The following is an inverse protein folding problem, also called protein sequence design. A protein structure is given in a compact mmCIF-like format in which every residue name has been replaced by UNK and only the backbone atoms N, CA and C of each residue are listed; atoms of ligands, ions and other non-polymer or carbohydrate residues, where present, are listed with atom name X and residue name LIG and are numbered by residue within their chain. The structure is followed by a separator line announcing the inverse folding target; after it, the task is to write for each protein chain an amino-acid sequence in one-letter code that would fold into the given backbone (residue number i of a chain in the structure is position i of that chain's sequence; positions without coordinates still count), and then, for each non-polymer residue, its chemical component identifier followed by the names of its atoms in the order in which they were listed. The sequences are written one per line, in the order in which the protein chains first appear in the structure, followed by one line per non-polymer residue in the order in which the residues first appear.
data_IF_975561137124
#
_entry.id   IF_975561137124
#
_cell.length_a   1.000
_cell.length_b   1.000
_cell.length_c   1.000
_cell.angle_alpha   90.00
_cell.angle_beta   90.00
_cell.angle_gamma   90.00
#
_symmetry.space_group_name_H-M   'P 1'
#
loop_
_entity.id
_entity.type
_entity.pdbx_description
1 polymer ?
#
# COMPACT_ATOMS: atom_id res chain seq x y z
N UNK A 1 -47.18 16.49 30.65
CA UNK A 1 -46.45 15.63 30.65
C UNK A 1 -46.58 15.56 28.67
N UNK A 2 -45.45 16.60 28.34
CA UNK A 2 -45.81 17.04 26.23
C UNK A 2 -44.40 17.34 26.48
N UNK A 3 -43.25 17.51 27.12
CA UNK A 3 -41.84 18.50 26.72
C UNK A 3 -40.91 17.95 26.88
N UNK A 4 -40.70 16.58 26.87
CA UNK A 4 -39.78 15.33 26.76
C UNK A 4 -39.52 14.81 25.26
N UNK A 5 -40.24 14.77 24.51
CA UNK A 5 -40.43 14.43 23.37
C UNK A 5 -39.73 14.69 22.09
N UNK A 6 -39.64 16.16 22.83
CA UNK A 6 -39.22 17.08 21.57
C UNK A 6 -36.94 17.00 21.56
N UNK A 7 -36.63 16.85 22.19
CA UNK A 7 -35.19 17.09 23.07
C UNK A 7 -34.24 15.66 21.93
N UNK A 8 -35.23 14.36 22.11
CA UNK A 8 -34.79 12.92 21.32
C UNK A 8 -34.22 13.03 20.08
N UNK A 9 -35.51 13.88 19.60
CA UNK A 9 -35.29 14.03 17.93
C UNK A 9 -34.09 14.78 17.07
N UNK A 10 -33.36 16.14 17.96
CA UNK A 10 -32.68 16.32 17.68
C UNK A 10 -30.89 15.89 18.15
N UNK A 11 -31.07 15.15 18.77
CA UNK A 11 -30.08 14.32 19.10
C UNK A 11 -29.98 13.42 18.08
N UNK A 12 -30.52 12.65 16.90
CA UNK A 12 -30.36 11.80 16.17
C UNK A 12 -30.57 12.70 15.21
N UNK A 13 -30.10 13.93 14.79
CA UNK A 13 -29.88 14.63 13.28
C UNK A 13 -28.37 14.80 13.69
N UNK A 14 -28.11 15.16 15.27
CA UNK A 14 -26.58 15.46 15.15
C UNK A 14 -25.33 14.27 14.44
N UNK A 15 -26.12 13.16 14.84
CA UNK A 15 -25.39 11.72 14.83
C UNK A 15 -25.13 11.46 13.38
N UNK A 16 -25.88 11.82 12.33
CA UNK A 16 -25.89 11.59 10.83
C UNK A 16 -24.32 12.51 10.17
N UNK A 17 -24.54 13.33 10.71
CA UNK A 17 -23.55 14.32 10.22
C UNK A 17 -22.40 14.03 10.50
N UNK A 18 -21.99 12.95 11.18
CA UNK A 18 -20.67 12.64 11.80
C UNK A 18 -20.17 11.56 10.30
N UNK A 19 -20.82 11.15 9.39
CA UNK A 19 -20.72 10.59 8.53
C UNK A 19 -19.54 10.93 6.94
N UNK A 20 -19.66 12.43 6.64
CA UNK A 20 -19.31 13.25 5.31
C UNK A 20 -17.94 13.11 5.88
N UNK A 21 -16.94 13.19 6.90
CA UNK A 21 -15.68 13.80 6.82
C UNK A 21 -14.48 12.75 5.78
N UNK A 22 -15.13 11.41 5.93
CA UNK A 22 -13.70 9.71 5.12
C UNK A 22 -14.28 10.38 3.36
N UNK A 23 -14.62 11.36 2.89
CA UNK A 23 -15.48 11.27 1.53
C UNK A 23 -14.11 11.55 0.34
N UNK A 24 -12.66 12.30 1.63
CA UNK A 24 -11.53 12.68 0.49
C UNK A 24 -10.56 11.98 1.02
N UNK A 25 -10.47 10.89 1.45
CA UNK A 25 -9.24 9.31 1.24
C UNK A 25 -8.83 9.21 0.05
N UNK A 26 -8.03 8.49 0.25
CA UNK A 26 -7.38 7.82 -1.21
C UNK A 26 -8.54 6.44 -1.23
N UNK A 27 -9.54 6.06 -1.79
CA UNK A 27 -9.40 4.71 -1.41
C UNK A 27 -8.50 3.27 -1.65
N UNK A 28 -7.44 3.50 -2.55
CA UNK A 28 -7.09 2.56 -2.66
C UNK A 28 -6.15 2.28 -1.31
N UNK A 29 -6.25 0.36 -1.10
CA UNK A 29 -4.95 0.20 0.18
C UNK A 29 -4.27 -0.78 -0.17
N UNK A 30 -3.39 -1.14 0.53
CA UNK A 30 -2.33 -1.56 0.26
C UNK A 30 -2.77 -2.79 0.85
N UNK A 31 -2.74 -4.15 0.47
CA UNK A 31 -2.96 -5.68 0.81
C UNK A 31 -1.79 -5.89 0.92
N UNK A 32 -1.96 -6.92 2.11
CA UNK A 32 -0.37 -7.19 2.40
C UNK A 32 -0.48 -9.10 1.52
N UNK A 33 0.55 -9.15 0.90
CA UNK A 33 1.15 -10.80 0.22
C UNK A 33 1.07 -11.76 0.91
N UNK A 34 0.26 -12.83 1.06
CA UNK A 34 -0.04 -14.03 1.97
C UNK A 34 1.21 -14.98 1.44
N UNK A 35 1.02 -16.08 1.77
CA UNK A 35 1.97 -17.35 1.19
C UNK A 35 1.27 -17.74 -0.46
N UNK A 36 0.30 -16.97 -0.70
CA UNK A 36 -0.30 -17.57 -2.15
C UNK A 36 -0.68 -16.30 -3.39
N UNK A 37 -0.61 -15.25 -3.11
CA UNK A 37 -0.24 -14.21 -3.41
C UNK A 37 1.03 -13.25 -3.14
N UNK A 38 2.27 -13.88 -3.82
CA UNK A 38 3.22 -12.79 -3.75
C UNK A 38 3.68 -11.71 -5.01
N UNK A 39 5.09 -11.14 -4.93
CA UNK A 39 5.40 -10.57 -5.61
C UNK A 39 5.15 -9.06 -5.38
N UNK A 40 5.38 -8.22 -6.60
CA UNK A 40 4.82 -6.69 -6.14
C UNK A 40 3.46 -6.40 -4.89
N UNK A 41 3.98 -5.40 -4.16
CA UNK A 41 2.86 -5.11 -3.23
C UNK A 41 1.16 -5.13 -4.01
N UNK A 42 0.53 -6.04 -3.86
CA UNK A 42 -1.27 -5.11 -3.91
C UNK A 42 -1.63 -4.24 -3.81
N UNK A 43 -2.10 -3.55 -4.49
CA UNK A 43 -2.72 -1.96 -4.30
C UNK A 43 -3.93 -2.30 -5.05
N UNK A 44 -4.86 -2.01 -4.72
CA UNK A 44 -6.14 -2.40 -4.94
C UNK A 44 -7.03 -1.02 -4.28
N UNK A 45 -8.35 -0.54 -4.45
CA UNK A 45 -9.84 -0.28 -4.38
C UNK A 45 -9.91 -1.18 -3.30
N UNK A 46 -10.70 -0.56 -2.13
CA UNK A 46 -11.50 -1.16 -1.16
C UNK A 46 -12.33 -2.36 -1.16
N UNK A 47 -13.41 -1.89 -2.07
CA UNK A 47 -14.67 -2.92 -2.86
C UNK A 47 -13.41 -3.82 -3.16
N UNK A 48 -12.42 -3.92 -3.88
CA UNK A 48 -11.66 -4.82 -4.31
C UNK A 48 -11.13 -6.05 -3.36
N UNK A 49 -11.10 -5.49 -2.38
CA UNK A 49 -10.73 -6.23 -1.05
C UNK A 49 -11.55 -7.74 -0.54
N UNK A 50 -12.54 -8.06 -0.92
CA UNK A 50 -13.21 -8.91 -1.45
C UNK A 50 -12.63 -10.24 -1.79
N UNK A 51 -13.06 -9.83 -2.98
CA UNK A 51 -12.05 -10.12 -4.75
C UNK A 51 -10.49 -11.03 -4.37
N UNK A 52 -10.10 -10.20 -3.67
CA UNK A 52 -8.38 -10.39 -3.58
C UNK A 52 -8.32 -11.43 -2.07
N UNK A 53 -9.56 -11.73 -1.29
CA UNK A 53 -9.58 -12.68 -0.46
C UNK A 53 -10.07 -14.09 -1.43
N UNK A 54 -10.99 -14.00 -2.62
CA UNK A 54 -11.48 -14.89 -3.23
C UNK A 54 -9.85 -15.98 -3.95
N UNK A 55 -9.46 -14.66 -4.57
CA UNK A 55 -8.29 -15.14 -5.58
C UNK A 55 -7.20 -15.95 -4.24
N UNK A 56 -7.11 -15.66 -2.81
CA UNK A 56 -5.61 -16.11 -1.91
C UNK A 56 -6.16 -17.56 -2.05
N UNK A 57 -7.52 -17.84 -1.49
CA UNK A 57 -8.97 -18.85 -1.75
C UNK A 57 -8.69 -20.25 -2.43
N UNK A 58 -8.60 -19.61 -3.68
CA UNK A 58 -8.26 -20.37 -5.43
C UNK A 58 -7.15 -20.50 -5.49
N UNK A 59 -6.25 -19.83 -5.16
CA UNK A 59 -5.07 -20.17 -5.26
C UNK A 59 -4.48 -21.26 -4.46
N UNK A 60 -4.73 -20.97 -3.00
CA UNK A 60 -4.55 -22.64 -2.34
C UNK A 60 -5.30 -23.58 -2.57
N UNK A 61 -6.58 -23.67 -2.80
CA UNK A 61 -7.15 -24.91 -3.45
C UNK A 61 -7.27 -25.34 -4.68
N UNK A 62 -6.26 -24.81 -5.23
CA UNK A 62 -5.10 -25.00 -6.72
C UNK A 62 -3.94 -25.47 -6.54
N UNK A 63 -3.51 -25.57 -5.55
CA UNK A 63 -2.10 -25.56 -5.10
C UNK A 63 -1.39 -24.68 -6.45
N UNK A 64 -1.42 -23.71 -6.26
CA UNK A 64 -0.69 -22.44 -7.28
C UNK A 64 0.01 -21.30 -6.52
N UNK A 65 0.72 -20.04 -6.72
CA UNK A 65 0.88 -19.10 -6.22
C UNK A 65 0.48 -18.16 -7.01
N UNK A 66 0.36 -17.05 -6.91
CA UNK A 66 -0.39 -15.76 -7.70
C UNK A 66 0.54 -15.11 -7.67
N UNK A 67 1.62 -14.81 -8.36
CA UNK A 67 2.90 -13.68 -8.67
C UNK A 67 2.15 -12.06 -9.02
N UNK A 68 1.65 -11.14 -8.15
CA UNK A 68 1.22 -9.89 -8.36
C UNK A 68 2.46 -9.07 -9.41
N UNK A 69 2.09 -8.91 -10.71
CA UNK A 69 3.23 -8.14 -11.57
C UNK A 69 2.69 -6.43 -11.24
N UNK A 70 2.12 -6.11 -11.71
CA UNK A 70 1.60 -4.90 -11.36
C UNK A 70 0.07 -4.81 -10.78
N UNK A 71 -0.12 -3.89 -10.17
CA UNK A 71 -1.52 -3.15 -9.68
C UNK A 71 -1.63 -2.04 -9.60
N UNK A 72 -2.43 -1.22 -9.13
CA UNK A 72 -2.96 0.27 -8.93
C UNK A 72 -1.43 0.92 -9.43
N UNK A 73 -1.96 1.64 -9.84
CA UNK A 73 -0.58 3.20 -10.23
C UNK A 73 -1.69 4.36 -10.49
N UNK A 74 -0.58 5.24 -10.22
CA UNK A 74 -1.32 6.62 -10.06
C UNK A 74 -0.87 7.30 -11.88
N UNK A 75 -1.64 7.27 -12.40
CA UNK A 75 -1.52 8.96 -13.81
C UNK A 75 -1.00 9.75 -13.47
N UNK A 76 -0.46 10.48 -13.78
CA UNK A 76 0.22 11.84 -14.27
C UNK A 76 -1.10 12.63 -14.40
N UNK A 77 -1.75 12.51 -15.31
CA UNK A 77 -2.88 12.80 -15.70
C UNK A 77 -4.15 12.34 -15.48
N UNK A 78 -5.13 12.27 -14.44
CA UNK A 78 -5.98 11.74 -14.27
C UNK A 78 -7.41 11.87 -15.19
N UNK A 79 -7.49 12.85 -15.95
CA UNK A 79 -8.15 12.83 -16.77
C UNK A 79 -8.02 12.31 -18.46
N UNK A 80 -6.85 12.04 -18.43
CA UNK A 80 -6.34 11.19 -19.53
C UNK A 80 -6.78 10.12 -19.60
N UNK A 81 -6.99 9.65 -21.17
CA UNK A 81 -7.44 8.23 -21.37
C UNK A 81 -6.09 7.03 -20.62
N UNK A 82 -6.59 5.92 -20.04
CA UNK A 82 -5.88 5.03 -19.63
C UNK A 82 -6.38 4.15 -20.96
N UNK A 83 -4.84 3.24 -21.50
CA UNK A 83 -4.49 2.21 -21.98
C UNK A 83 -6.23 1.03 -21.80
N UNK A 84 -6.39 0.43 -22.67
CA UNK A 84 -7.85 -0.47 -22.64
C UNK A 84 -7.17 -1.32 -21.64
N UNK A 85 -6.04 -2.12 -21.73
CA UNK A 85 -5.46 -2.92 -20.59
C UNK A 85 -5.25 -2.72 -19.69
N UNK A 86 -5.32 -1.37 -19.27
CA UNK A 86 -4.60 -1.14 -17.76
C UNK A 86 -6.02 -0.57 -17.05
N UNK A 87 -7.02 -0.35 -17.72
CA UNK A 87 -8.52 0.19 -17.17
C UNK A 87 -8.93 0.11 -16.18
N UNK A 88 -8.77 -1.09 -15.46
CA UNK A 88 -9.22 -1.48 -14.55
C UNK A 88 -7.96 -1.57 -13.36
N UNK A 89 -6.16 -1.32 -13.70
CA UNK A 89 -5.62 -1.06 -13.02
C UNK A 89 -5.46 0.02 -12.24
N UNK A 90 -6.11 0.85 -13.13
CA UNK A 90 -5.63 2.47 -12.98
C UNK A 90 -7.13 3.02 -12.04
N UNK A 91 -7.76 2.09 -11.72
CA UNK A 91 -8.96 2.15 -10.77
C UNK A 91 -8.91 1.42 -8.99
N UNK A 92 -7.87 0.65 -9.30
CA UNK A 92 -7.32 -0.37 -8.55
C UNK A 92 -8.40 -1.76 -8.39
N UNK A 93 -8.93 -1.83 -9.37
CA UNK A 93 -10.35 -3.12 -9.48
C UNK A 93 -9.91 -4.31 -10.65
N UNK A 94 -8.18 -4.38 -10.26
CA UNK A 94 -7.75 -5.42 -11.26
C UNK A 94 -6.09 -5.41 -10.58
N UNK A 95 -5.31 -6.50 -11.66
CA UNK A 95 -3.87 -6.53 -11.08
C UNK A 95 -3.20 -6.88 -12.18
N UNK A 96 -2.02 -7.25 -12.52
CA UNK A 96 -1.72 -8.21 -13.69
C UNK A 96 -1.15 -9.32 -12.67
N UNK A 97 -1.07 -10.95 -13.23
CA UNK A 97 -0.13 -11.16 -12.40
C UNK A 97 0.19 -12.79 -13.92
N UNK A 98 1.00 -13.41 -12.65
CA UNK A 98 1.48 -14.97 -13.36
C UNK A 98 1.19 -15.94 -12.52
N UNK A 99 0.80 -17.09 -12.89
CA UNK A 99 0.97 -18.13 -11.95
C UNK A 99 2.48 -19.05 -12.06
N UNK A 100 2.68 -19.51 -10.85
CA UNK A 100 3.57 -19.99 -10.08
C UNK A 100 3.12 -21.40 -9.88
N UNK A 101 3.97 -22.40 -9.60
CA UNK A 101 4.27 -23.51 -8.78
C UNK A 101 4.23 -23.15 -7.22
N UNK A 102 4.36 -24.38 -6.21
CA UNK A 102 4.59 -24.36 -4.62
C UNK A 102 5.65 -24.19 -4.67
N UNK A 103 6.89 -24.49 -5.45
CA UNK A 103 8.29 -24.36 -5.68
C UNK A 103 8.60 -22.93 -6.21
N UNK A 104 7.73 -21.86 -6.54
CA UNK A 104 7.93 -20.44 -7.11
C UNK A 104 8.02 -20.97 -8.45
N UNK A 105 8.04 -21.51 -9.55
CA UNK A 105 8.29 -21.50 -10.36
C UNK A 105 6.99 -21.56 -11.61
N UNK A 106 7.45 -20.46 -12.42
CA UNK A 106 6.64 -20.03 -13.39
C UNK A 106 5.52 -21.12 -13.76
N UNK A 107 4.75 -21.32 -13.58
CA UNK A 107 3.98 -22.38 -14.37
C UNK A 107 3.05 -21.71 -15.50
N UNK A 108 2.57 -20.82 -15.98
CA UNK A 108 1.87 -19.78 -16.99
C UNK A 108 2.11 -18.65 -16.61
N UNK A 109 2.99 -17.80 -17.87
CA UNK A 109 2.75 -16.06 -17.69
C UNK A 109 1.38 -15.73 -18.83
N UNK A 110 1.76 -14.14 -19.13
CA UNK A 110 0.78 -13.76 -20.15
C UNK A 110 0.87 -14.70 -21.65
N UNK A 111 2.03 -15.08 -22.02
CA UNK A 111 2.21 -15.51 -23.43
C UNK A 111 1.52 -17.15 -22.97
N UNK A 112 1.39 -17.50 -21.79
CA UNK A 112 1.13 -18.93 -21.68
C UNK A 112 -0.65 -18.74 -21.77
N UNK A 113 -1.01 -17.82 -20.88
CA UNK A 113 -2.43 -17.70 -20.88
C UNK A 113 -3.31 -17.44 -21.85
N UNK A 114 -2.74 -16.21 -22.84
CA UNK A 114 -3.42 -16.21 -23.68
C UNK A 114 -3.55 -17.51 -25.11
N UNK A 115 -2.40 -18.21 -24.60
CA UNK A 115 -1.77 -19.61 -26.02
C UNK A 115 -2.64 -21.05 -25.69
N UNK A 116 -2.81 -20.81 -24.13
CA UNK A 116 -3.22 -22.51 -24.10
C UNK A 116 -2.96 -22.65 -22.24
N UNK A 117 -4.63 -21.29 -22.07
CA UNK A 117 -4.43 -21.61 -20.81
C UNK A 117 -5.40 -22.52 -19.35
N UNK A 118 -5.23 -23.80 -20.52
CA UNK A 118 -5.78 -24.91 -19.63
C UNK A 118 -4.82 -25.79 -19.41
N UNK A 119 -3.57 -25.63 -20.30
CA UNK A 119 -2.33 -26.34 -19.95
C UNK A 119 -1.90 -27.33 -18.88
N UNK A 120 -2.19 -27.09 -17.85
CA UNK A 120 -2.03 -27.79 -16.26
C UNK A 120 -3.56 -27.69 -15.67
N UNK A 121 -3.52 -29.12 -14.97
CA UNK A 121 -5.13 -29.27 -13.87
C UNK A 121 -4.96 -28.36 -12.36
N UNK A 122 -3.49 -27.30 -12.71
CA UNK A 122 -3.79 -26.20 -11.69
C UNK A 122 -4.10 -25.31 -12.05
N UNK A 123 -3.84 -24.76 -13.39
CA UNK A 123 -3.89 -23.45 -14.19
C UNK A 123 -5.42 -23.37 -14.26
N UNK A 124 -6.06 -24.88 -14.67
CA UNK A 124 -7.12 -24.93 -15.04
C UNK A 124 -8.24 -24.55 -13.97
N UNK A 125 -8.21 -25.20 -12.85
CA UNK A 125 -8.38 -25.37 -11.14
C UNK A 125 -9.02 -23.44 -10.69
N UNK A 126 -7.66 -23.01 -11.48
CA UNK A 126 -7.91 -21.62 -10.88
C UNK A 126 -8.59 -20.78 -11.42
N UNK A 127 -8.18 -21.03 -12.50
CA UNK A 127 -8.98 -19.76 -13.92
C UNK A 127 -10.55 -20.12 -13.90
N UNK A 128 -11.19 -20.69 -13.80
CA UNK A 128 -11.95 -21.57 -13.88
C UNK A 128 -12.72 -21.10 -12.25
N UNK A 129 -11.90 -21.35 -10.91
CA UNK A 129 -12.98 -21.20 -10.37
C UNK A 129 -12.86 -19.50 -9.97
N UNK A 130 -11.82 -18.62 -10.41
CA UNK A 130 -11.94 -17.20 -9.90
C UNK A 130 -13.01 -17.04 -11.16
N UNK A 131 -13.45 -17.35 -11.90
CA UNK A 131 -14.57 -16.89 -12.67
C UNK A 131 -15.84 -17.27 -12.50
N UNK A 132 -15.98 -18.64 -12.02
CA UNK A 132 -17.26 -18.69 -10.74
C UNK A 132 -17.50 -17.50 -9.73
N UNK A 133 -16.40 -17.05 -9.11
CA UNK A 133 -16.71 -16.10 -7.96
C UNK A 133 -16.52 -14.66 -9.03
N UNK A 134 -16.76 -14.61 -10.02
CA UNK A 134 -17.25 -13.58 -10.80
C UNK A 134 -15.71 -12.52 -10.87
N UNK A 135 -14.65 -13.06 -10.82
CA UNK A 135 -13.62 -12.33 -11.60
C UNK A 135 -13.67 -12.49 -12.93
N UNK A 136 -13.33 -11.56 -13.78
CA UNK A 136 -12.99 -11.53 -14.86
C UNK A 136 -11.80 -11.92 -15.26
N UNK A 137 -10.97 -12.53 -16.45
CA UNK A 137 -10.20 -12.96 -16.80
C UNK A 137 -10.61 -13.41 -18.20
N UNK A 138 -9.66 -13.62 -19.71
CA UNK A 138 -10.17 -13.68 -20.65
C UNK A 138 -8.88 -13.96 -21.30
N UNK A 139 -8.56 -14.05 -22.69
CA UNK A 139 -7.22 -14.45 -22.99
C UNK A 139 -7.19 -13.38 -23.71
N UNK A 140 -7.65 -12.52 -23.84
CA UNK A 140 -7.01 -11.07 -24.79
C UNK A 140 -6.44 -9.77 -23.51
N UNK A 141 -6.94 -10.33 -22.50
CA UNK A 141 -6.34 -9.34 -20.79
C UNK A 141 -5.42 -10.39 -20.38
N UNK A 142 -4.87 -11.74 -20.83
CA UNK A 142 -4.67 -12.90 -20.44
C UNK A 142 -3.71 -12.69 -18.48
N UNK A 143 -3.09 -11.99 -18.66
CA UNK A 143 -2.47 -11.31 -17.59
C UNK A 143 -3.10 -10.40 -16.61
N UNK A 144 -4.41 -10.31 -16.69
CA UNK A 144 -5.22 -9.54 -15.64
C UNK A 144 -6.31 -9.88 -15.15
N UNK A 145 -6.45 -9.96 -13.60
CA UNK A 145 -7.78 -10.91 -13.13
C UNK A 145 -8.03 -8.93 -12.25
N UNK A 146 -9.55 -8.78 -12.64
CA UNK A 146 -10.23 -7.68 -12.30
C UNK A 146 -11.95 -8.35 -12.00
N UNK A 147 -12.76 -7.34 -11.26
CA UNK A 147 -13.81 -7.51 -10.63
C UNK A 147 -14.85 -7.27 -11.67
N UNK A 148 -14.67 -6.99 -13.34
CA UNK A 148 -15.26 -6.42 -14.42
C UNK A 148 -15.95 -5.24 -14.10
N UNK A 149 -15.22 -4.21 -12.87
CA UNK A 149 -16.50 -3.01 -12.70
C UNK A 149 -15.96 -1.94 -13.84
N UNK A 150 -14.65 -1.95 -14.95
CA UNK A 150 -15.28 -1.26 -15.72
C UNK A 150 -15.82 -1.22 -17.20
N UNK A 151 -16.18 -2.65 -17.19
CA UNK A 151 -16.92 -3.03 -18.28
C UNK A 151 -18.48 -3.27 -18.29
N UNK A 152 -18.78 -2.68 -16.86
CA UNK A 152 -20.21 -2.55 -16.56
C UNK A 152 -20.83 -1.41 -16.53
N UNK A 153 -19.91 -0.54 -16.35
CA UNK A 153 -20.56 0.82 -16.87
C UNK A 153 -19.31 2.03 -17.17
N UNK A 154 -19.10 2.50 -18.79
CA UNK A 154 -18.28 2.95 -18.92
C UNK A 154 -18.45 4.70 -19.15
N UNK A 155 -19.93 4.84 -18.78
CA UNK A 155 -19.40 6.64 -18.79
C UNK A 155 -19.22 6.68 -17.00
N UNK A 156 -19.75 5.85 -16.01
CA UNK A 156 -19.58 5.64 -14.62
C UNK A 156 -18.10 5.85 -14.82
N UNK A 157 -17.23 4.60 -15.36
CA UNK A 157 -15.86 4.52 -15.36
C UNK A 157 -14.87 5.76 -15.01
N UNK A 158 -15.26 6.38 -16.37
CA UNK A 158 -14.38 7.90 -16.15
C UNK A 158 -14.73 8.62 -15.53
N UNK A 159 -15.77 9.02 -14.76
CA UNK A 159 -16.02 9.82 -13.37
C UNK A 159 -15.50 9.21 -12.03
N UNK A 160 -15.59 7.33 -12.19
CA UNK A 160 -14.99 7.12 -11.05
C UNK A 160 -13.23 6.66 -11.23
N UNK A 161 -12.77 7.18 -12.35
CA UNK A 161 -11.22 7.15 -12.81
C UNK A 161 -10.59 8.44 -11.97
N UNK A 162 -11.28 9.66 -12.55
CA UNK A 162 -10.82 10.73 -12.37
C UNK A 162 -10.98 11.23 -10.76
N UNK A 163 -11.69 10.53 -10.33
CA UNK A 163 -12.00 10.70 -8.52
C UNK A 163 -11.01 9.80 -7.67
N UNK A 164 -10.90 9.04 -8.37
CA UNK A 164 -10.05 8.04 -7.39
C UNK A 164 -8.37 8.26 -7.99
N UNK A 165 -7.74 8.90 -8.94
CA UNK A 165 -6.71 9.38 -9.25
C UNK A 165 -6.44 10.60 -8.53
N UNK A 166 -7.52 11.62 -8.71
CA UNK A 166 -7.29 13.07 -8.10
C UNK A 166 -7.64 12.91 -6.31
N UNK A 167 -8.02 11.62 -5.34
CA UNK A 167 -8.70 11.91 -4.16
C UNK A 167 -6.62 11.18 -3.76
N UNK A 168 -5.98 10.21 -4.99
CA UNK A 168 -4.78 9.28 -4.22
C UNK A 168 -3.59 10.74 -4.87
N UNK A 169 -3.82 11.51 -5.77
CA UNK A 169 -2.44 12.25 -5.61
C UNK A 169 -2.43 13.51 -4.66
N UNK A 170 -4.10 14.20 -4.16
CA UNK A 170 -3.91 14.77 -3.09
C UNK A 170 -3.40 14.14 -1.75
N UNK A 171 -3.81 13.34 -1.79
CA UNK A 171 -3.22 12.67 -0.41
C UNK A 171 -1.67 12.12 -0.15
N UNK A 172 -1.08 11.57 -1.83
CA UNK A 172 0.66 11.68 -2.00
C UNK A 172 0.71 13.05 -1.55
N UNK A 173 0.82 14.08 -2.30
CA UNK A 173 1.33 15.22 -2.03
C UNK A 173 1.43 15.87 -0.84
N UNK A 174 0.01 15.75 0.31
CA UNK A 174 -0.27 15.85 1.53
C UNK A 174 0.94 15.41 2.27
N UNK A 175 1.35 13.78 1.88
CA UNK A 175 2.01 13.04 2.41
C UNK A 175 3.79 13.62 2.31
N UNK A 176 3.83 13.88 1.09
CA UNK A 176 5.46 14.65 0.69
C UNK A 176 5.78 15.79 1.24
N UNK A 177 4.37 16.78 1.48
CA UNK A 177 4.49 18.00 2.36
C UNK A 177 4.81 18.11 3.41
N UNK A 178 4.17 16.91 4.54
CA UNK A 178 4.65 16.14 5.85
C UNK A 178 5.27 16.29 6.14
N UNK A 179 6.23 15.11 5.39
CA UNK A 179 7.84 14.91 5.26
C UNK A 179 9.08 15.98 5.35
N UNK A 180 8.38 16.78 4.20
CA UNK A 180 9.78 17.66 4.10
C UNK A 180 9.24 18.94 5.26
N UNK A 181 7.85 19.57 5.91
CA UNK A 181 7.83 20.22 6.96
C UNK A 181 8.32 19.15 8.33
N UNK A 182 8.58 17.85 8.34
CA UNK A 182 9.35 17.63 9.61
C UNK A 182 11.02 17.65 9.22
N UNK A 183 11.18 17.15 8.17
CA UNK A 183 12.63 17.39 7.80
C UNK A 183 13.18 19.00 8.47
N UNK A 184 12.30 20.01 8.42
CA UNK A 184 13.16 21.49 8.50
C UNK A 184 13.05 21.78 9.75
N UNK A 185 11.67 20.71 10.56
CA UNK A 185 11.82 21.08 11.72
C UNK A 185 13.09 20.34 12.54
N UNK A 186 13.32 18.89 12.48
CA UNK A 186 14.10 18.44 12.60
C UNK A 186 15.85 19.04 12.76
N UNK A 187 15.87 19.81 11.42
CA UNK A 187 17.19 20.45 11.11
C UNK A 187 17.27 21.63 12.01
N UNK A 188 15.62 22.46 12.30
CA UNK A 188 16.24 23.09 13.22
C UNK A 188 16.28 23.44 14.81
N UNK A 189 16.30 22.03 15.53
CA UNK A 189 16.27 21.16 16.24
C UNK A 189 17.27 20.63 16.81
N UNK A 190 18.40 20.63 15.82
CA UNK A 190 19.72 19.82 15.76
C UNK A 190 20.49 21.71 16.20
N UNK A 191 19.81 22.32 15.49
CA UNK A 191 21.34 23.73 15.21
C UNK A 191 20.85 24.15 17.02
N UNK A 192 19.64 24.60 17.49
CA UNK A 192 19.49 24.69 18.79
C UNK A 192 20.00 23.88 19.62
N UNK A 193 20.43 22.84 18.97
CA UNK A 193 21.43 21.74 20.60
C UNK A 193 22.63 21.98 20.32
N UNK A 194 23.59 22.41 19.53
CA UNK A 194 24.90 22.62 19.13
C UNK A 194 25.28 23.55 20.60
N UNK A 195 24.50 24.59 20.48
CA UNK A 195 24.86 25.72 21.20
C UNK A 195 25.15 25.44 22.71
N UNK A 196 24.29 24.57 22.96
CA UNK A 196 24.03 24.31 24.87
C UNK A 196 25.47 22.80 25.12
N UNK A 197 26.20 22.39 23.73
CA UNK A 197 27.58 21.99 24.63
C UNK A 197 28.78 22.74 24.39
N UNK A 198 28.64 23.93 23.45
CA UNK A 198 29.95 24.93 23.98
C UNK A 198 30.12 25.50 25.62
N UNK A 199 28.47 25.48 25.75
CA UNK A 199 28.43 26.29 26.89
C UNK A 199 29.24 25.03 28.12
N UNK A 200 28.81 23.72 28.17
CA UNK A 200 29.26 23.00 28.89
C UNK A 200 30.58 22.11 28.64
N UNK A 201 30.99 22.44 27.41
CA UNK A 201 33.01 22.49 27.16
C UNK A 201 33.46 23.64 28.11
N UNK A 202 33.07 24.84 28.20
CA UNK A 202 33.40 25.94 28.90
C UNK A 202 33.47 26.00 30.61
N UNK A 203 32.35 25.00 31.01
CA UNK A 203 32.49 24.99 32.24
C UNK A 203 33.37 23.59 32.53
N UNK A 204 33.95 22.98 31.66
CA UNK A 204 34.67 21.31 31.84
C UNK A 204 36.40 22.32 32.15
N UNK A 205 36.56 22.97 31.45
CA UNK A 205 38.20 23.65 31.80
C UNK A 205 38.20 24.80 32.77
N UNK A 206 37.33 24.88 33.71
CA UNK A 206 37.60 25.34 34.68
C UNK A 206 37.43 24.58 36.28
N UNK A 207 37.53 23.56 35.53
CA UNK A 207 37.42 22.25 36.64
C UNK A 207 38.71 21.65 36.73
N UNK A 208 39.49 21.84 35.68
CA UNK A 208 40.46 20.75 36.02
C UNK A 208 42.04 21.67 36.62
N UNK A 209 42.36 22.21 37.33
CA UNK A 209 43.29 23.08 37.41
C UNK A 209 43.62 22.62 38.72
N UNK A 210 42.99 22.06 39.97
CA UNK A 210 43.51 21.53 41.29
C UNK A 210 43.36 20.18 41.08
N UNK A 211 44.42 19.55 40.76
CA UNK A 211 44.80 18.07 41.21
C UNK A 211 46.56 17.46 41.08
N UNK A 212 47.15 18.24 41.28
CA UNK A 212 48.52 18.44 41.52
C UNK A 212 49.27 16.64 42.23
N UNK A 213 49.87 16.33 41.48
CA UNK A 213 50.69 15.19 42.02
C UNK A 213 50.82 13.99 43.07
N UNK A 214 50.57 13.10 43.16
CA UNK A 214 51.88 11.67 43.60
C UNK A 214 51.63 10.63 42.82
N UNK A 215 52.75 11.03 42.27
CA UNK A 215 54.14 9.69 41.97
C UNK A 215 53.49 8.10 42.63
N UNK A 216 53.92 7.33 41.92
CA UNK A 216 54.84 6.23 41.93
C UNK A 216 54.62 5.09 41.47
N UNK A 217 55.70 4.47 40.88
CA UNK A 217 55.98 3.03 41.23
C UNK A 217 56.11 1.75 40.64
N UNK A 218 56.34 1.17 39.08
CA UNK A 218 57.04 0.17 39.20
C UNK A 218 56.54 -1.60 38.73
N UNK A 219 57.64 -2.07 37.90
CA UNK A 219 57.52 -3.41 37.15
C UNK A 219 56.91 -3.63 36.00
N UNK A 220 57.16 -3.43 34.36
CA UNK A 220 58.38 -4.67 34.82
C UNK A 220 58.14 -5.74 34.84
N UNK A 221 57.76 -6.81 33.54
CA UNK A 221 58.21 -8.17 33.36
C UNK A 221 57.12 -8.59 31.90
N UNK A 222 57.84 -8.52 30.72
CA UNK A 222 57.86 -10.33 30.35
C UNK A 222 57.02 -10.94 29.87
N UNK A 223 57.04 -11.03 28.21
CA UNK A 223 57.10 -11.91 28.01
C UNK A 223 55.75 -12.88 26.36
N UNK A 224 56.29 -13.09 25.03
CA UNK A 224 56.20 -14.03 24.64
C UNK A 224 54.73 -13.58 23.87
#
# INVERSE_FOLDING_TARGET
MQGYILVVFFFFVALTEGLFINRNKCPIKKYTANKYVMGHTLLGHEDFAKHVKTVEKTAKDCNVHVYVKDSYYQMIDSAAPASTSDENLVIGHGFRFEIHDTSNKVLCNAVCLSKNPMGTFQIKCFLETIQKHGLVWSIYDSDVISDGTYESDRRGYQALKVDIQTKCQKESFKRQLLRALRRMNEEESEEFAGDNQETEAINREESESDSQDTTDIVNDEKKK
#
